data_IF_088317704214
#
_entry.id   IF_088317704214
#
_cell.length_a   1.000
_cell.length_b   1.000
_cell.length_c   1.000
_cell.angle_alpha   90.00
_cell.angle_beta   90.00
_cell.angle_gamma   90.00
#
_symmetry.space_group_name_H-M   'P 1'
#
loop_
_entity.id
_entity.type
_entity.pdbx_description
1 polymer ?
#
# COMPACT_ATOMS: atom_id res chain seq x y z
N UNK A 1 -11.51 35.28 -5.11
CA UNK A 1 -10.23 34.43 -4.81
C UNK A 1 -11.28 33.15 -5.12
N UNK A 2 -10.55 31.90 -5.96
CA UNK A 2 -11.53 31.27 -7.34
C UNK A 2 -10.63 30.05 -6.69
N UNK A 3 -11.80 29.13 -5.68
CA UNK A 3 -11.33 28.31 -4.96
C UNK A 3 -11.56 27.16 -5.84
N UNK A 4 -10.91 26.59 -6.27
CA UNK A 4 -10.42 25.47 -7.60
C UNK A 4 -10.82 24.16 -7.09
N UNK A 5 -11.87 23.38 -7.39
CA UNK A 5 -12.12 22.29 -6.45
C UNK A 5 -11.60 21.33 -7.10
N UNK A 6 -10.54 20.69 -6.58
CA UNK A 6 -9.80 19.53 -7.16
C UNK A 6 -10.62 18.47 -6.76
N UNK A 7 -11.44 17.86 -7.68
CA UNK A 7 -11.71 16.56 -7.74
C UNK A 7 -11.43 15.48 -7.97
N UNK A 8 -10.71 14.48 -6.44
CA UNK A 8 -9.91 13.41 -6.79
C UNK A 8 -10.42 12.39 -6.20
N UNK A 9 -10.07 11.14 -6.73
CA UNK A 9 -10.72 9.72 -6.17
C UNK A 9 -9.33 9.18 -5.18
N UNK A 10 -9.60 8.94 -4.02
CA UNK A 10 -8.19 7.83 -3.22
C UNK A 10 -8.82 6.89 -3.74
N UNK A 11 -7.74 5.79 -3.44
CA UNK A 11 -8.08 4.68 -3.26
C UNK A 11 -6.95 3.66 -2.59
N UNK A 12 -7.12 2.82 -1.58
CA UNK A 12 -6.36 1.55 -1.25
C UNK A 12 -6.12 0.83 -1.63
N UNK A 13 -5.37 0.22 -2.05
CA UNK A 13 -4.79 -0.88 -2.88
C UNK A 13 -3.79 -1.78 -1.41
N UNK A 14 -4.31 -3.30 -1.45
CA UNK A 14 -3.32 -3.84 -0.24
C UNK A 14 -2.01 -4.65 -0.83
N UNK A 15 -1.89 -4.66 -2.27
CA UNK A 15 -0.72 -5.25 -3.10
C UNK A 15 -0.41 -3.90 -4.10
N UNK A 16 0.80 -4.08 -4.82
CA UNK A 16 1.62 -3.14 -5.32
C UNK A 16 1.00 -3.74 -6.68
N UNK A 17 0.56 -4.85 -6.73
CA UNK A 17 0.54 -5.24 -8.21
C UNK A 17 -1.09 -4.92 -8.79
N UNK A 18 -1.45 -4.30 -8.20
CA UNK A 18 -2.64 -3.89 -8.30
C UNK A 18 -2.61 -1.94 -8.73
N UNK A 19 -1.68 -1.94 -8.99
CA UNK A 19 -1.48 -0.52 -9.83
C UNK A 19 -0.70 -0.79 -10.79
N UNK A 20 -0.72 0.27 -11.55
CA UNK A 20 0.57 0.11 -13.25
C UNK A 20 1.42 0.92 -12.57
N UNK A 21 2.84 -0.28 -13.11
CA UNK A 21 4.45 -0.20 -12.50
C UNK A 21 4.92 0.80 -13.50
N UNK A 22 4.13 1.42 -14.68
CA UNK A 22 4.66 2.25 -14.89
C UNK A 22 3.86 4.26 -15.26
N UNK A 23 2.74 3.80 -14.15
CA UNK A 23 2.35 4.97 -13.78
C UNK A 23 3.07 5.80 -12.19
N UNK A 24 3.28 4.42 -11.17
CA UNK A 24 3.69 4.46 -10.14
C UNK A 24 5.26 5.05 -10.55
N UNK A 25 6.09 4.56 -11.37
CA UNK A 25 7.50 4.89 -11.62
C UNK A 25 7.33 6.49 -11.92
N UNK A 26 6.54 6.81 -12.98
CA UNK A 26 6.23 7.98 -13.55
C UNK A 26 5.82 9.04 -12.55
N UNK A 27 5.68 8.67 -11.62
CA UNK A 27 5.09 9.67 -10.25
C UNK A 27 6.49 9.66 -9.49
N UNK A 28 7.26 8.57 -9.42
CA UNK A 28 8.31 8.07 -8.56
C UNK A 28 9.39 9.92 -9.42
N UNK A 29 9.46 9.06 -10.42
CA UNK A 29 10.02 10.31 -11.41
C UNK A 29 9.85 11.76 -11.07
N UNK A 30 8.77 12.03 -10.92
CA UNK A 30 8.47 13.81 -10.56
C UNK A 30 9.03 14.24 -9.29
N UNK A 31 9.55 13.05 -8.63
CA UNK A 31 10.08 13.50 -6.86
C UNK A 31 11.22 14.13 -7.06
N UNK A 32 11.79 15.29 -6.02
CA UNK A 32 12.77 15.95 -6.51
C UNK A 32 14.22 15.19 -5.96
N UNK A 33 13.62 13.66 -5.60
CA UNK A 33 14.96 12.78 -4.97
C UNK A 33 14.17 11.38 -4.61
N UNK A 34 14.18 10.99 -6.16
CA UNK A 34 13.76 9.18 -6.37
C UNK A 34 14.05 8.49 -5.62
N UNK A 35 13.91 7.53 -5.08
CA UNK A 35 14.50 6.24 -4.01
C UNK A 35 13.99 5.44 -4.89
N UNK A 36 15.43 4.44 -5.04
CA UNK A 36 15.25 3.20 -5.98
C UNK A 36 14.17 2.38 -4.47
N UNK A 37 13.94 2.41 -3.30
CA UNK A 37 13.10 1.71 -2.46
C UNK A 37 11.62 2.00 -3.08
N UNK A 38 11.25 3.00 -3.53
CA UNK A 38 10.02 3.62 -3.72
C UNK A 38 9.76 2.59 -4.99
N UNK A 39 9.90 2.22 -5.88
CA UNK A 39 10.18 1.32 -7.26
C UNK A 39 9.25 0.17 -7.21
N UNK A 40 8.24 0.66 -8.01
CA UNK A 40 7.49 -0.31 -8.21
C UNK A 40 7.84 -1.64 -8.22
N UNK A 41 8.76 -1.94 -8.86
CA UNK A 41 9.64 -3.26 -8.91
C UNK A 41 10.40 -3.67 -7.33
N UNK A 42 10.55 -2.92 -6.43
CA UNK A 42 11.40 -2.95 -5.61
C UNK A 42 10.14 -3.42 -4.16
N UNK A 43 9.29 -3.13 -4.74
CA UNK A 43 7.64 -2.67 -3.83
C UNK A 43 6.87 -4.14 -3.61
N UNK A 44 7.38 -4.48 -5.34
CA UNK A 44 6.91 -5.81 -5.77
C UNK A 44 7.36 -6.73 -5.18
N UNK A 45 8.79 -7.02 -5.46
CA UNK A 45 9.88 -7.79 -4.52
C UNK A 45 9.36 -8.09 -2.87
N UNK A 46 9.29 -6.79 -2.37
CA UNK A 46 8.92 -7.15 -0.72
C UNK A 46 7.95 -7.63 -0.74
N UNK A 47 6.90 -7.16 -1.50
CA UNK A 47 5.16 -8.33 -1.25
C UNK A 47 5.64 -9.66 -1.49
N UNK A 48 6.55 -9.99 -2.60
CA UNK A 48 6.78 -11.53 -3.06
C UNK A 48 7.47 -12.09 -2.30
N UNK A 49 8.36 -11.84 -1.31
CA UNK A 49 9.25 -11.87 -0.51
C UNK A 49 8.63 -12.43 0.75
N UNK A 50 7.53 -11.94 1.18
CA UNK A 50 6.70 -11.76 2.54
C UNK A 50 7.55 -11.28 3.96
N UNK A 51 8.19 -10.34 3.48
CA UNK A 51 9.04 -9.53 4.28
C UNK A 51 8.51 -8.40 4.89
N UNK A 52 7.86 -8.04 4.21
CA UNK A 52 7.17 -6.72 5.03
C UNK A 52 5.39 -7.42 4.46
N UNK A 53 4.75 -7.87 4.89
CA UNK A 53 3.28 -8.35 4.85
C UNK A 53 2.52 -9.02 5.84
N UNK A 54 1.33 -8.88 6.07
CA UNK A 54 0.48 -9.33 7.47
C UNK A 54 0.99 -10.36 8.23
N UNK A 55 1.57 -11.12 7.69
CA UNK A 55 2.07 -12.39 8.52
C UNK A 55 3.26 -11.78 9.37
N UNK A 56 3.83 -11.44 9.09
CA UNK A 56 5.37 -10.40 10.05
C UNK A 56 4.40 -9.05 10.47
N UNK A 57 3.60 -8.84 10.91
CA UNK A 57 2.46 -8.19 11.39
C UNK A 57 2.84 -6.34 10.67
N UNK A 58 3.37 -6.50 9.71
CA UNK A 58 3.16 -5.29 8.71
C UNK A 58 1.75 -5.38 7.53
N UNK A 59 0.94 -4.40 7.62
CA UNK A 59 0.07 -4.86 6.80
C UNK A 59 0.56 -3.33 6.10
N UNK A 60 1.38 -3.99 4.32
CA UNK A 60 1.40 -2.71 3.00
C UNK A 60 -0.15 -2.11 2.63
N UNK A 61 -0.19 -0.76 2.55
CA UNK A 61 -1.45 -0.61 2.40
C UNK A 61 -0.70 0.52 1.11
N UNK A 62 -1.29 0.80 -0.14
CA UNK A 62 -0.95 1.58 -1.04
C UNK A 62 -2.24 2.71 -1.62
N UNK A 63 -2.04 4.01 -0.51
CA UNK A 63 -2.85 4.89 -1.16
C UNK A 63 -2.63 5.18 -2.46
N UNK A 64 -3.35 5.80 -2.99
CA UNK A 64 -3.47 6.14 -3.96
C UNK A 64 -4.74 7.33 -4.43
N UNK A 65 -4.13 8.30 -5.54
CA UNK A 65 -5.11 9.30 -5.60
C UNK A 65 -4.93 9.35 -7.47
N UNK A 66 -6.45 9.58 -7.64
CA UNK A 66 -6.29 9.28 -9.19
C UNK A 66 -7.39 10.74 -9.47
N UNK A 67 -7.15 11.17 -11.27
CA UNK A 67 -7.65 12.37 -11.54
C UNK A 67 -8.67 11.58 -12.39
N UNK A 68 -9.90 11.97 -12.05
CA UNK A 68 -11.10 11.25 -12.41
C UNK A 68 -11.04 11.54 -14.01
N UNK A 69 -10.79 13.04 -14.33
CA UNK A 69 -10.85 13.42 -15.90
C UNK A 69 -10.04 13.02 -16.58
N UNK A 70 -8.76 12.70 -15.93
CA UNK A 70 -7.46 12.30 -16.93
C UNK A 70 -7.39 10.53 -17.03
N UNK A 71 -8.42 10.20 -15.71
CA UNK A 71 -8.05 8.52 -14.99
C UNK A 71 -6.49 7.71 -14.35
N UNK A 72 -5.75 9.32 -14.59
CA UNK A 72 -4.42 9.06 -14.11
C UNK A 72 -3.96 8.65 -12.24
N UNK A 73 -2.94 8.28 -12.11
CA UNK A 73 -2.14 8.75 -10.85
C UNK A 73 -1.97 9.82 -10.57
N UNK A 74 -2.66 10.59 -9.88
CA UNK A 74 -2.03 12.03 -9.55
C UNK A 74 -1.00 11.98 -8.80
N UNK A 75 -1.29 10.84 -7.97
CA UNK A 75 -0.30 11.12 -6.17
C UNK A 75 -0.35 9.43 -5.96
N UNK A 76 0.98 8.86 -5.23
CA UNK A 76 0.77 7.60 -4.47
C UNK A 76 1.38 7.57 -3.42
N UNK A 77 1.34 6.84 -2.34
CA UNK A 77 2.28 6.77 -1.39
C UNK A 77 1.75 5.30 -0.80
N UNK A 78 3.35 4.42 -0.78
CA UNK A 78 2.70 2.81 0.26
C UNK A 78 3.15 3.35 1.64
N UNK A 79 2.08 3.45 2.82
CA UNK A 79 1.86 3.14 3.90
C UNK A 79 1.85 1.64 4.74
N UNK A 80 2.74 1.31 5.52
CA UNK A 80 3.25 -0.07 6.56
C UNK A 80 2.31 0.62 7.71
N UNK A 81 1.13 -0.82 7.55
CA UNK A 81 0.85 -0.28 9.33
C UNK A 81 1.22 -1.44 10.31
N UNK A 82 1.49 -1.06 11.22
CA UNK A 82 2.07 -1.99 12.09
C UNK A 82 0.71 -2.65 13.20
N UNK A 83 0.66 -4.10 12.34
CA UNK A 83 -0.40 -4.30 13.36
C UNK A 83 -0.30 -4.51 14.85
N UNK A 84 0.76 -4.04 15.59
CA UNK A 84 1.10 -4.82 16.95
C UNK A 84 1.85 -3.68 17.25
N UNK A 85 1.05 -2.49 18.78
CA UNK A 85 1.98 -1.99 19.93
C UNK A 85 1.46 -2.61 20.94
N UNK A 86 1.49 -3.79 21.43
CA UNK A 86 1.01 -4.80 22.04
C UNK A 86 2.24 -5.86 22.57
N UNK A 87 3.09 -5.79 23.41
CA UNK A 87 4.15 -6.23 23.72
C UNK A 87 4.06 -7.72 23.11
N UNK A 88 5.38 -8.67 23.49
CA UNK A 88 5.52 -9.81 23.91
C UNK A 88 4.02 -10.61 24.78
N UNK A 89 3.30 -11.15 24.19
CA UNK A 89 2.71 -12.61 24.29
C UNK A 89 1.98 -13.04 23.00
N UNK A 90 2.50 -14.54 22.72
CA UNK A 90 0.93 -15.77 22.19
C UNK A 90 1.12 -15.30 20.78
N UNK A 91 2.40 -16.02 19.86
CA UNK A 91 1.25 -16.79 18.36
C UNK A 91 2.94 -17.39 18.74
N UNK A 92 2.96 -18.93 19.43
CA UNK A 92 3.09 -20.04 19.52
C UNK A 92 2.24 -20.83 18.33
N UNK A 93 2.73 -21.40 17.46
CA UNK A 93 2.25 -22.90 16.88
C UNK A 93 0.87 -22.72 16.70
N UNK A 94 0.11 -22.82 15.85
CA UNK A 94 -0.86 -24.11 15.33
C UNK A 94 -1.96 -23.87 14.74
N UNK A 95 -2.32 -24.20 13.97
CA UNK A 95 -4.19 -24.99 13.66
C UNK A 95 -4.72 -24.28 13.31
N UNK A 96 -5.13 -24.19 11.64
CA UNK A 96 -6.79 -24.39 11.19
C UNK A 96 -7.75 -24.25 11.74
N UNK A 97 -8.21 -23.33 11.76
CA UNK A 97 -9.80 -23.24 11.34
C UNK A 97 -10.08 -21.76 11.37
N UNK A 98 -11.03 -21.64 10.34
CA UNK A 98 -12.17 -20.96 9.64
C UNK A 98 -13.48 -20.95 10.30
N UNK A 99 -14.54 -20.12 10.31
CA UNK A 99 -16.23 -20.18 11.03
C UNK A 99 -16.04 -20.78 12.34
N UNK A 100 -16.91 -19.81 13.25
CA UNK A 100 -17.14 -19.43 14.17
C UNK A 100 -17.61 -18.45 15.28
N UNK A 101 -18.12 -17.09 15.25
CA UNK A 101 -18.38 -16.45 16.44
C UNK A 101 -19.64 -15.19 16.12
N UNK A 102 -20.98 -15.53 15.54
CA UNK A 102 -21.92 -14.75 15.42
C UNK A 102 -22.94 -15.66 16.07
N UNK A 103 -22.89 -16.02 17.52
CA UNK A 103 -23.52 -16.25 18.57
C UNK A 103 -23.54 -15.45 19.82
#
# INVERSE_FOLDING_TARGET
MNQQRFDYRTGILASPSEVDAAEWNALLAQQAQPTPFLRHEFLSALHASQSAVADTGWAPQFVTLTDPRTGRLAAAAPVYLKGHSYGEYGRLCGGRDFDRLID
#
